data_IF_363804064016
#
_entry.id   IF_363804064016
#
_cell.length_a   1.000
_cell.length_b   1.000
_cell.length_c   1.000
_cell.angle_alpha   90.00
_cell.angle_beta   90.00
_cell.angle_gamma   90.00
#
_symmetry.space_group_name_H-M   'P 1'
#
loop_
_entity.id
_entity.type
_entity.pdbx_description
1 polymer ?
#
# COMPACT_ATOMS: atom_id res chain seq x y z
N UNK A 1 10.17 25.90 5.29
CA UNK A 1 9.63 25.44 3.85
C UNK A 1 9.04 24.26 3.99
N UNK A 2 7.56 23.81 3.19
CA UNK A 2 7.07 22.91 3.42
C UNK A 2 7.79 22.05 2.96
N UNK A 3 7.44 20.65 3.57
CA UNK A 3 7.96 19.55 3.19
C UNK A 3 7.07 18.29 3.45
N UNK A 4 7.00 17.25 2.01
CA UNK A 4 6.31 16.31 2.22
C UNK A 4 6.91 14.71 2.17
N UNK A 5 6.60 13.89 3.28
CA UNK A 5 7.19 12.71 3.14
C UNK A 5 6.39 11.31 3.02
N UNK A 6 6.23 10.53 3.04
CA UNK A 6 5.66 9.31 2.30
C UNK A 6 6.48 7.93 2.83
N UNK A 7 5.50 6.92 3.75
CA UNK A 7 5.65 6.01 4.03
C UNK A 7 4.43 4.69 3.55
N UNK A 8 5.03 3.66 3.25
CA UNK A 8 3.70 2.80 2.62
C UNK A 8 4.28 1.14 3.17
N UNK A 9 3.31 0.48 3.26
CA UNK A 9 3.18 -0.85 3.52
C UNK A 9 2.31 -2.20 3.65
N UNK A 10 2.65 -3.07 3.58
CA UNK A 10 1.79 -4.41 3.47
C UNK A 10 1.88 -5.15 4.40
N UNK A 11 0.18 -4.88 5.21
CA UNK A 11 -0.39 -5.79 5.90
C UNK A 11 -1.11 -6.93 6.44
N UNK A 12 -0.85 -7.96 6.58
CA UNK A 12 -1.13 -9.16 6.01
C UNK A 12 -2.23 -9.35 7.82
N UNK A 13 -3.29 -9.71 7.36
CA UNK A 13 -3.71 -9.55 8.91
C UNK A 13 -3.46 -11.57 9.44
N UNK A 14 -3.28 -12.24 9.00
CA UNK A 14 -2.83 -13.37 9.43
C UNK A 14 -1.36 -13.69 9.46
N UNK A 15 -0.61 -12.70 9.32
CA UNK A 15 0.73 -12.69 9.83
C UNK A 15 1.17 -11.69 10.99
N UNK A 16 -0.65 -10.95 11.94
CA UNK A 16 -0.20 -10.02 12.80
C UNK A 16 -0.02 -9.23 11.73
N UNK A 17 -0.18 -8.88 10.60
CA UNK A 17 0.15 -6.97 10.16
C UNK A 17 1.40 -7.07 9.33
N UNK A 18 2.13 -8.08 9.85
CA UNK A 18 3.33 -8.58 9.21
C UNK A 18 3.36 -7.84 7.56
N UNK A 19 4.01 -7.68 6.71
CA UNK A 19 5.44 -7.04 7.09
C UNK A 19 5.11 -5.82 7.64
N UNK A 20 4.16 -5.14 6.89
CA UNK A 20 4.04 -3.69 7.40
C UNK A 20 4.96 -2.76 7.37
N UNK A 21 5.15 -1.25 8.19
CA UNK A 21 6.61 -0.76 8.06
C UNK A 21 7.67 -1.31 7.49
N UNK A 22 8.26 -2.30 7.80
CA UNK A 22 9.52 -2.64 7.24
C UNK A 22 8.97 -3.94 5.85
N UNK A 23 7.98 -3.01 5.30
CA UNK A 23 7.46 -3.85 3.83
C UNK A 23 8.61 -3.81 2.59
N UNK A 24 9.69 -3.13 2.76
CA UNK A 24 10.65 -2.76 1.73
C UNK A 24 11.66 -4.16 2.13
N UNK A 25 12.34 -3.84 3.44
CA UNK A 25 13.07 -4.74 3.97
C UNK A 25 12.99 -6.21 3.77
N UNK A 26 11.48 -6.61 4.18
CA UNK A 26 10.94 -8.34 3.91
C UNK A 26 10.71 -8.24 2.46
N UNK A 27 10.52 -7.57 1.65
CA UNK A 27 10.64 -7.83 0.17
C UNK A 27 11.99 -7.85 -0.83
N UNK A 28 13.27 -7.24 0.03
CA UNK A 28 14.56 -7.58 -0.87
C UNK A 28 14.99 -8.77 0.10
N UNK A 29 14.99 -9.02 1.14
CA UNK A 29 15.54 -10.25 1.97
C UNK A 29 14.75 -11.78 0.80
N UNK A 30 13.31 -11.87 1.60
CA UNK A 30 12.54 -13.07 1.38
C UNK A 30 11.32 -12.72 0.30
N UNK A 31 11.19 -11.66 -0.63
CA UNK A 31 10.48 -11.57 -1.51
C UNK A 31 9.33 -11.71 -1.26
N UNK A 32 8.44 -12.14 -2.51
CA UNK A 32 7.05 -12.34 -2.52
C UNK A 32 7.50 -14.03 -2.42
N UNK A 33 8.23 -14.47 -2.78
CA UNK A 33 8.45 -16.29 -2.53
C UNK A 33 8.01 -16.54 -0.87
N UNK A 34 8.68 -15.38 0.20
CA UNK A 34 9.00 -15.59 1.55
C UNK A 34 7.80 -15.62 2.62
N UNK A 35 6.85 -14.67 1.66
CA UNK A 35 5.28 -13.71 2.41
C UNK A 35 4.39 -15.38 1.87
N UNK A 36 4.60 -15.91 0.57
CA UNK A 36 4.11 -16.97 0.01
C UNK A 36 3.82 -18.27 0.76
N UNK A 37 5.35 -18.40 1.53
CA UNK A 37 5.59 -19.34 2.05
C UNK A 37 5.18 -19.12 3.43
N UNK A 38 5.30 -18.19 4.19
CA UNK A 38 4.58 -17.69 5.66
C UNK A 38 2.91 -17.94 5.80
N UNK A 39 2.85 -17.78 4.08
CA UNK A 39 1.21 -17.86 3.89
C UNK A 39 0.65 -19.47 3.77
N UNK A 40 1.48 -20.22 3.82
CA UNK A 40 1.40 -21.52 3.01
C UNK A 40 -0.30 -22.28 4.17
N UNK A 41 -1.06 -22.92 3.51
CA UNK A 41 -1.76 -23.37 4.57
C UNK A 41 -2.79 -22.57 5.15
N UNK A 42 -2.74 -20.87 4.93
CA UNK A 42 -3.17 -19.78 5.77
C UNK A 42 -5.04 -19.82 4.93
N UNK A 43 -5.74 -19.55 5.66
CA UNK A 43 -7.01 -19.60 4.86
C UNK A 43 -7.73 -18.09 4.69
N UNK A 44 -7.17 -17.45 5.64
CA UNK A 44 -7.46 -16.54 5.91
C UNK A 44 -5.94 -15.24 5.36
N UNK A 45 -6.59 -14.91 3.96
CA UNK A 45 -5.47 -14.35 3.05
C UNK A 45 -5.93 -12.71 3.58
N UNK A 46 -6.29 -12.04 4.40
CA UNK A 46 -7.08 -11.03 4.04
C UNK A 46 -5.30 -9.54 4.21
N UNK A 47 -5.49 -8.93 3.88
CA UNK A 47 -4.35 -8.00 3.70
C UNK A 47 -4.90 -6.84 3.17
N UNK A 48 -3.75 -5.76 3.40
CA UNK A 48 -4.36 -4.46 3.37
C UNK A 48 -2.75 -3.68 2.22
N UNK A 49 -2.81 -2.79 1.63
CA UNK A 49 -2.05 -1.87 1.75
C UNK A 49 -1.96 -0.37 2.40
N UNK A 50 -1.21 0.01 2.98
CA UNK A 50 -1.56 1.40 3.40
C UNK A 50 -0.15 2.61 3.43
N UNK A 51 -0.18 3.81 3.06
CA UNK A 51 -0.28 4.94 2.73
C UNK A 51 -0.01 6.02 4.04
N UNK A 52 1.06 6.34 4.52
CA UNK A 52 0.93 7.52 5.43
C UNK A 52 1.47 8.71 4.42
N UNK A 53 0.85 10.30 4.04
CA UNK A 53 1.03 11.24 3.67
C UNK A 53 1.86 12.10 5.00
N UNK A 54 3.14 12.81 5.29
CA UNK A 54 3.57 13.74 6.19
C UNK A 54 3.98 14.83 5.62
N UNK A 55 2.90 16.10 5.77
CA UNK A 55 3.04 17.42 5.50
C UNK A 55 3.89 18.25 6.74
N UNK A 56 4.69 18.78 6.74
CA UNK A 56 5.24 19.42 7.81
C UNK A 56 5.27 21.20 7.02
N UNK A 57 4.70 22.45 7.51
CA UNK A 57 5.29 23.34 7.08
C UNK A 57 5.03 24.33 8.49
N UNK A 58 6.10 25.15 8.50
CA UNK A 58 6.72 25.88 10.19
C UNK A 58 6.83 24.52 11.01
N UNK A 59 5.91 24.61 12.17
CA UNK A 59 5.92 23.83 13.34
C UNK A 59 5.05 22.72 13.69
N UNK A 60 3.95 22.39 12.43
CA UNK A 60 2.81 21.81 12.55
C UNK A 60 3.25 20.23 11.50
N UNK A 61 2.86 19.21 11.75
CA UNK A 61 3.32 17.97 10.88
C UNK A 61 1.01 17.71 10.58
N UNK A 62 0.64 17.53 9.78
CA UNK A 62 -0.85 16.89 9.20
C UNK A 62 0.01 15.72 8.78
N UNK A 63 -0.80 14.58 8.87
CA UNK A 63 -0.98 13.39 8.53
C UNK A 63 -1.94 13.16 7.64
N UNK A 64 -2.21 12.41 6.92
CA UNK A 64 -3.03 11.83 5.72
C UNK A 64 -2.71 10.46 5.22
N UNK A 65 -3.51 10.02 5.78
CA UNK A 65 -3.41 8.12 5.01
C UNK A 65 -4.74 7.50 4.27
N UNK A 66 -4.32 6.58 3.77
CA UNK A 66 -4.86 5.79 2.44
C UNK A 66 -4.47 4.62 2.44
N UNK A 67 -5.38 3.89 2.45
CA UNK A 67 -5.54 1.99 2.64
C UNK A 67 -6.67 1.80 0.98
N UNK A 68 -5.96 0.24 1.12
CA UNK A 68 -6.76 -0.30 -0.05
C UNK A 68 -6.74 -2.05 0.55
N UNK A 69 -7.60 -2.30 0.76
CA UNK A 69 -7.71 -3.84 1.25
C UNK A 69 -7.73 -4.54 0.25
N UNK A 70 -7.87 -5.95 0.28
CA UNK A 70 -7.29 -7.20 -0.54
C UNK A 70 -6.78 -7.92 0.02
N UNK A 71 -6.01 -9.12 -0.89
CA UNK A 71 -6.40 -10.75 -0.45
C UNK A 71 -4.70 -10.61 -0.91
N UNK A 72 -3.82 -12.13 -0.19
CA UNK A 72 -2.59 -12.38 -0.74
C UNK A 72 -3.38 -13.23 -1.86
N UNK A 73 -2.91 -13.66 -2.97
CA UNK A 73 -2.77 -14.87 -3.96
C UNK A 73 -2.11 -15.31 -3.67
N UNK A 74 -2.42 -16.96 -4.35
CA UNK A 74 -2.13 -18.41 -3.67
C UNK A 74 -0.22 -18.50 -4.53
N UNK A 75 -0.37 -17.79 -5.61
CA UNK A 75 1.29 -17.26 -6.61
C UNK A 75 1.43 -15.89 -7.08
N UNK A 76 1.94 -16.02 -7.31
CA UNK A 76 2.80 -14.49 -7.77
C UNK A 76 1.98 -14.19 -9.55
N UNK A 77 1.30 -13.59 -9.54
CA UNK A 77 0.51 -13.53 -11.16
C UNK A 77 1.22 -12.22 -11.47
N UNK A 78 1.19 -11.78 -13.02
CA UNK A 78 1.54 -10.49 -13.57
C UNK A 78 3.36 -9.86 -13.70
N UNK A 79 3.76 -9.23 -14.10
CA UNK A 79 4.46 -8.65 -14.65
C UNK A 79 5.22 -7.37 -14.22
N UNK A 80 3.99 -6.02 -13.94
CA UNK A 80 4.18 -4.92 -13.92
C UNK A 80 3.97 -4.56 -12.41
N UNK A 81 4.50 -2.84 -12.27
CA UNK A 81 4.22 -3.01 -10.42
C UNK A 81 6.01 -3.00 -10.11
N UNK A 82 5.41 -2.78 -8.59
CA UNK A 82 7.19 -3.64 -7.65
C UNK A 82 6.56 -3.82 -6.50
N UNK A 83 7.47 -4.68 -5.80
CA UNK A 83 7.16 -4.64 -4.56
C UNK A 83 6.17 -5.98 -4.48
N UNK A 84 5.20 -6.25 -3.00
CA UNK A 84 4.10 -7.45 -3.66
C UNK A 84 3.31 -6.97 -4.07
N UNK A 85 3.13 -6.21 -5.18
CA UNK A 85 2.27 -6.18 -6.35
C UNK A 85 1.48 -7.26 -7.05
N UNK A 86 2.78 -8.22 -7.44
CA UNK A 86 2.41 -9.86 -7.74
C UNK A 86 1.57 -10.49 -6.83
N UNK A 87 1.85 -10.42 -5.62
CA UNK A 87 1.08 -10.90 -4.80
C UNK A 87 0.00 -10.28 -3.98
N UNK A 88 -0.59 -9.36 -4.33
CA UNK A 88 -1.85 -8.64 -3.63
C UNK A 88 -3.14 -8.40 -4.66
N UNK A 89 -4.03 -8.70 -4.67
CA UNK A 89 -5.10 -8.82 -5.00
C UNK A 89 -6.02 -7.80 -4.27
N UNK A 90 -6.47 -6.46 -5.26
CA UNK A 90 -7.28 -5.53 -4.28
C UNK A 90 -8.48 -6.20 -4.19
N UNK A 91 -9.68 -5.45 -2.99
CA UNK A 91 -10.76 -5.67 -2.64
C UNK A 91 -11.63 -5.39 -4.41
N UNK A 92 -12.57 -6.03 -4.95
CA UNK A 92 -13.99 -5.63 -5.80
C UNK A 92 -13.07 -6.33 -7.26
N UNK A 93 -12.22 -7.22 -7.32
CA UNK A 93 -11.40 -7.23 -8.63
C UNK A 93 -10.55 -8.62 -8.43
N UNK A 94 -10.32 -9.28 -9.64
CA UNK A 94 -9.85 -11.08 -9.50
C UNK A 94 -8.52 -11.15 -9.86
N UNK A 95 -7.62 -9.57 -10.09
CA UNK A 95 -6.32 -9.60 -10.57
C UNK A 95 -5.21 -8.85 -9.63
N UNK A 96 -4.45 -9.43 -9.63
CA UNK A 96 -3.29 -8.81 -8.63
C UNK A 96 -2.95 -7.04 -9.10
N UNK A 97 -2.33 -6.23 -8.78
CA UNK A 97 -1.58 -4.86 -8.92
C UNK A 97 -0.80 -5.37 -9.90
N UNK A 98 0.19 -6.25 -10.31
CA UNK A 98 1.31 -6.62 -11.01
C UNK A 98 0.89 -7.11 -12.70
N UNK A 99 -0.85 -7.20 -12.39
CA UNK A 99 -1.28 -7.48 -13.79
C UNK A 99 -2.07 -6.28 -14.31
N UNK A 100 -2.07 -5.27 -13.59
CA UNK A 100 -2.99 -4.05 -13.54
C UNK A 100 -1.90 -3.09 -14.73
N UNK A 101 -2.31 -2.69 -15.04
CA UNK A 101 -2.04 -0.96 -16.11
C UNK A 101 -2.12 -0.07 -14.85
N UNK A 102 -0.79 0.98 -14.85
CA UNK A 102 -0.57 2.37 -14.09
C UNK A 102 -1.94 3.05 -13.86
N UNK A 103 -2.67 3.10 -14.52
CA UNK A 103 -4.19 3.73 -14.98
C UNK A 103 -4.97 3.39 -14.20
N UNK A 104 -5.21 1.54 -14.61
CA UNK A 104 -6.09 0.84 -13.39
C UNK A 104 -5.81 1.00 -12.07
N UNK A 105 -4.48 0.59 -12.09
CA UNK A 105 -3.95 0.48 -10.68
C UNK A 105 -4.44 1.84 -9.69
N UNK A 106 -4.08 2.79 -10.32
CA UNK A 106 -4.51 4.38 -10.01
C UNK A 106 -6.12 4.46 -9.18
N UNK A 107 -6.59 3.70 -9.69
CA UNK A 107 -8.36 4.24 -9.57
C UNK A 107 -8.03 2.89 -7.73
N UNK A 108 -7.10 2.01 -7.63
CA UNK A 108 -6.93 1.39 -6.04
C UNK A 108 -6.13 2.06 -5.28
N UNK A 109 -5.57 2.59 -5.91
CA UNK A 109 -4.25 3.06 -4.95
C UNK A 109 -4.28 3.80 -3.42
N UNK A 110 -3.44 3.20 -2.53
CA UNK A 110 -3.77 3.87 -1.58
C UNK A 110 -2.87 5.01 -1.54
N UNK A 111 -1.96 5.32 -2.25
CA UNK A 111 -1.15 6.74 -1.86
C UNK A 111 -1.89 7.10 -2.88
N UNK A 112 -2.50 7.20 -3.88
CA UNK A 112 -3.06 8.20 -4.76
C UNK A 112 -4.37 8.95 -3.55
N UNK A 113 -5.06 8.00 -2.73
CA UNK A 113 -6.20 8.29 -1.73
C UNK A 113 -5.34 9.36 -0.34
N UNK A 114 -4.38 8.82 -0.13
CA UNK A 114 -3.74 9.35 0.72
C UNK A 114 -2.64 10.90 0.24
N UNK A 115 -2.45 10.99 -0.85
CA UNK A 115 -2.24 12.17 -1.35
C UNK A 115 -3.80 13.20 -1.64
N UNK A 116 -4.66 12.23 -2.12
CA UNK A 116 -5.73 13.18 -2.13
C UNK A 116 -6.23 13.98 -1.52
N UNK A 117 -6.13 13.41 -0.23
CA UNK A 117 -6.47 13.98 1.34
C UNK A 117 -5.60 15.30 1.56
N UNK A 118 -4.03 15.06 1.32
CA UNK A 118 -2.98 16.19 1.21
C UNK A 118 -3.97 17.17 0.30
N UNK A 119 -4.22 16.79 -0.53
CA UNK A 119 -4.65 17.75 -1.78
C UNK A 119 -5.83 18.58 -1.59
N UNK A 120 -6.82 17.64 -1.19
CA UNK A 120 -8.02 18.31 -0.39
C UNK A 120 -7.84 19.43 0.19
N UNK A 121 -7.14 18.90 1.42
CA UNK A 121 -6.76 20.23 2.46
C UNK A 121 -5.82 20.97 2.01
N UNK A 122 -5.00 21.16 1.61
CA UNK A 122 -4.28 22.43 0.80
C UNK A 122 -5.18 23.31 0.35
N UNK A 123 -6.16 22.92 -0.43
CA UNK A 123 -7.21 23.61 -1.13
C UNK A 123 -8.35 24.48 -0.06
N UNK A 124 -8.63 23.83 0.37
CA UNK A 124 -10.26 24.01 1.55
C UNK A 124 -9.53 24.74 2.70
N UNK A 125 -8.62 24.39 3.42
CA UNK A 125 -7.95 24.89 5.09
C UNK A 125 -6.83 25.54 4.78
N UNK A 126 -5.93 25.45 4.47
CA UNK A 126 -4.51 26.26 4.20
C UNK A 126 -4.40 27.20 3.29
N UNK A 127 -4.99 27.17 1.67
CA UNK A 127 -4.80 28.21 1.38
C UNK A 127 -5.92 29.71 1.65
N UNK A 128 -6.63 29.56 2.54
CA UNK A 128 -7.57 30.61 2.71
C UNK A 128 -7.20 31.11 3.36
#
# INVERSE_FOLDING_TARGET
KPIVVEDAGLFIRALNWFPGPYSSYVYETIGCKGILKLMENIEDRYAKFKSVVGFMDSNYVKLFEGEVEGTIAYRELGNKGFGFDPIFTPKGVNVTFAQMDVEEKNKYSHRAKAFEKLAKWLVNEKMK
#
